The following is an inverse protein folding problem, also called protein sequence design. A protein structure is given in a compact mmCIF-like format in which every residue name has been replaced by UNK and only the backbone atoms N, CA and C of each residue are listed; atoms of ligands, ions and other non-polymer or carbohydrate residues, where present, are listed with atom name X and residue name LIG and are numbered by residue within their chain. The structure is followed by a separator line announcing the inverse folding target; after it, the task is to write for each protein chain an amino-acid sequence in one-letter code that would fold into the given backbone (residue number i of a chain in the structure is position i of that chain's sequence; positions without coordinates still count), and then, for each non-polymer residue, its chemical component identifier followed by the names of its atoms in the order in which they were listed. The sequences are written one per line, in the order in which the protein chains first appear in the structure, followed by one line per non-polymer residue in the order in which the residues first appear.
data_IF_437459462713
#
_entry.id   IF_437459462713
#
_cell.length_a   1.000
_cell.length_b   1.000
_cell.length_c   1.000
_cell.angle_alpha   90.00
_cell.angle_beta   90.00
_cell.angle_gamma   90.00
#
_symmetry.space_group_name_H-M   'P 1'
#
loop_
_entity.id
_entity.type
_entity.pdbx_description
1 polymer ?
#
# COMPACT_ATOMS: atom_id res chain seq x y z
N UNK A 1 -4.83 0.26 1.89
CA UNK A 1 -5.91 1.28 2.77
C UNK A 1 -5.57 2.39 3.12
N UNK A 2 -6.02 4.22 2.45
CA UNK A 2 -5.60 4.99 2.76
C UNK A 2 -5.70 5.68 4.04
N UNK A 3 -5.09 6.70 4.87
CA UNK A 3 -5.07 7.15 6.24
C UNK A 3 -6.58 7.71 6.27
N UNK A 4 -7.54 8.16 4.88
CA UNK A 4 -9.29 8.61 5.21
C UNK A 4 -9.83 7.32 5.88
N UNK A 5 -9.66 6.39 5.30
CA UNK A 5 -10.39 4.84 5.38
C UNK A 5 -9.79 3.89 6.47
N UNK A 6 -8.33 4.43 6.89
CA UNK A 6 -7.78 3.32 8.26
C UNK A 6 -8.38 4.15 9.13
N UNK A 7 -8.71 5.77 9.03
CA UNK A 7 -9.65 6.67 10.54
C UNK A 7 -10.64 5.92 10.67
N UNK A 8 -11.81 5.53 9.42
CA UNK A 8 -12.95 5.12 9.46
C UNK A 8 -12.76 3.92 10.33
N UNK A 9 -12.36 2.92 9.58
CA UNK A 9 -12.21 1.66 10.40
C UNK A 9 -11.54 1.62 11.91
N UNK A 10 -10.88 2.05 12.13
CA UNK A 10 -10.92 2.64 13.85
C UNK A 10 -11.62 2.82 14.42
N UNK A 11 -12.37 3.91 13.84
CA UNK A 11 -13.70 4.84 14.94
C UNK A 11 -14.60 3.44 14.79
N UNK A 12 -14.86 2.67 13.86
CA UNK A 12 -16.11 1.82 13.60
C UNK A 12 -15.41 0.24 14.25
N UNK A 13 -14.23 -0.06 14.98
CA UNK A 13 -14.01 -0.81 15.62
C UNK A 13 -15.06 -1.07 16.71
N UNK A 14 -15.63 -2.27 17.09
CA UNK A 14 -16.91 -2.87 17.67
C UNK A 14 -15.89 -2.82 19.41
N UNK A 15 -17.09 -3.61 20.19
CA UNK A 15 -16.64 -3.37 21.70
C UNK A 15 -15.95 -4.70 21.58
N UNK A 16 -16.54 -5.71 21.19
CA UNK A 16 -15.56 -7.33 21.15
C UNK A 16 -14.47 -7.31 20.22
N UNK A 17 -14.09 -6.46 19.40
CA UNK A 17 -12.75 -6.52 18.56
C UNK A 17 -11.89 -5.81 19.73
N UNK A 18 -12.03 -4.32 20.12
CA UNK A 18 -11.48 -4.08 20.99
C UNK A 18 -10.59 -4.65 22.25
N UNK A 19 -11.92 -5.18 22.69
CA UNK A 19 -11.82 -6.07 24.22
C UNK A 19 -10.80 -7.13 23.80
N UNK A 20 -10.95 -7.80 22.47
CA UNK A 20 -9.71 -8.86 22.30
C UNK A 20 -8.49 -8.34 21.89
N UNK A 21 -8.36 -7.04 21.78
CA UNK A 21 -7.43 -6.29 21.80
C UNK A 21 -6.50 -6.33 23.25
N UNK A 22 -7.43 -5.97 24.41
CA UNK A 22 -6.97 -6.14 25.88
C UNK A 22 -7.06 -6.67 26.15
N UNK A 23 -7.37 -8.51 25.80
CA UNK A 23 -7.21 -9.57 25.87
C UNK A 23 -5.67 -10.44 25.44
N UNK A 24 -4.88 -9.38 24.56
CA UNK A 24 -3.82 -9.80 23.70
C UNK A 24 -3.73 -10.09 22.87
N UNK A 25 -4.91 -9.92 21.78
CA UNK A 25 -4.43 -9.89 20.48
C UNK A 25 -4.06 -8.46 19.47
N UNK A 26 -3.49 -8.70 18.85
CA UNK A 26 -2.61 -7.63 18.07
C UNK A 26 -4.08 -7.29 16.51
N UNK A 27 -3.60 -5.62 16.72
CA UNK A 27 -4.52 -5.19 15.53
C UNK A 27 -3.71 -5.77 14.17
N UNK A 28 -4.02 -6.03 13.24
CA UNK A 28 -3.68 -6.53 12.09
C UNK A 28 -3.97 -5.70 10.95
N UNK A 29 -3.30 -5.33 9.49
CA UNK A 29 -3.35 -4.73 8.42
C UNK A 29 -4.07 -6.12 7.65
N UNK A 30 -5.52 -6.18 7.22
CA UNK A 30 -5.80 -7.51 5.84
C UNK A 30 -5.85 -6.90 4.76
N UNK A 31 -5.06 -7.13 3.63
CA UNK A 31 -4.74 -6.72 2.47
C UNK A 31 -4.87 -5.39 1.81
N UNK A 32 -4.77 -4.37 2.93
CA UNK A 32 -4.64 -3.05 2.92
C UNK A 32 -6.51 -2.73 2.08
N UNK A 33 -6.96 -3.59 2.68
CA UNK A 33 -8.79 -3.35 3.02
C UNK A 33 -9.44 -3.46 3.83
N UNK A 34 -9.32 -3.81 5.10
CA UNK A 34 -10.08 -3.94 6.64
C UNK A 34 -9.07 -3.95 7.65
N UNK A 35 -9.26 -3.92 8.92
CA UNK A 35 -8.53 -3.88 10.22
C UNK A 35 -8.77 -5.80 10.27
N UNK A 36 -8.06 -6.39 11.22
CA UNK A 36 -8.48 -7.63 11.61
C UNK A 36 -7.64 -7.58 13.17
N UNK A 37 -7.58 -8.95 13.81
CA UNK A 37 -7.46 -9.23 14.71
C UNK A 37 -6.30 -10.33 14.46
N UNK A 38 -5.08 -10.38 14.94
CA UNK A 38 -4.01 -11.36 14.64
C UNK A 38 -3.04 -11.21 15.91
N UNK A 39 -1.56 -12.53 16.34
CA UNK A 39 -0.84 -12.46 17.19
C UNK A 39 0.01 -11.32 16.84
N UNK A 40 0.56 -10.93 18.01
CA UNK A 40 1.88 -10.16 18.09
C UNK A 40 3.00 -10.46 16.98
N UNK A 41 3.10 -11.43 17.46
CA UNK A 41 4.31 -12.45 16.83
C UNK A 41 4.22 -12.53 14.74
N UNK A 42 2.73 -12.13 14.72
CA UNK A 42 2.38 -12.14 13.57
C UNK A 42 2.83 -11.03 12.35
N UNK A 43 2.17 -11.21 10.74
CA UNK A 43 2.65 -10.52 9.81
C UNK A 43 1.51 -9.29 9.53
N UNK A 44 2.19 -8.04 9.37
CA UNK A 44 1.49 -6.99 9.22
C UNK A 44 1.18 -6.64 9.90
N UNK A 45 1.48 -6.79 11.46
CA UNK A 45 1.22 -6.13 12.51
C UNK A 45 0.82 -4.39 12.75
N UNK A 46 -0.24 -4.16 13.00
CA UNK A 46 -0.12 -2.69 13.38
C UNK A 46 0.12 -1.80 14.78
N UNK A 47 -0.48 -2.67 15.46
CA UNK A 47 -0.56 -2.39 16.89
C UNK A 47 -0.84 -3.27 17.81
N UNK A 48 -0.17 -3.79 19.19
CA UNK A 48 -0.36 -4.52 20.17
C UNK A 48 -0.06 -4.26 21.66
N UNK A 49 -0.70 -4.35 22.60
CA UNK A 49 0.07 -4.15 24.02
C UNK A 49 1.16 -4.61 24.66
N UNK A 50 1.84 -3.71 24.75
CA UNK A 50 3.20 -4.25 25.14
C UNK A 50 3.10 -4.21 27.18
N UNK A 51 3.33 -2.33 27.16
CA UNK A 51 3.72 -2.31 28.20
C UNK A 51 2.04 -1.11 28.49
N UNK A 52 1.73 -0.39 27.56
CA UNK A 52 0.32 0.25 27.89
C UNK A 52 -0.70 0.01 28.50
N UNK A 53 -1.30 0.44 29.49
CA UNK A 53 -2.02 0.34 30.84
C UNK A 53 -3.51 0.94 30.38
N UNK A 54 -4.33 0.16 29.57
CA UNK A 54 -5.45 0.53 29.50
C UNK A 54 -6.73 0.40 30.53
N UNK A 55 -7.50 1.60 31.22
CA UNK A 55 -8.21 1.33 32.17
C UNK A 55 -9.35 0.14 31.61
N UNK A 56 -10.19 0.71 30.04
CA UNK A 56 -11.18 0.63 29.99
C UNK A 56 -11.14 0.33 28.31
N UNK A 57 -11.98 -0.58 28.09
CA UNK A 57 -12.06 -0.56 26.12
C UNK A 57 -12.36 0.85 25.22
N UNK A 58 -12.86 1.65 26.06
CA UNK A 58 -13.18 3.41 25.65
C UNK A 58 -11.66 4.05 25.40
N UNK A 59 -10.88 3.85 26.62
CA UNK A 59 -9.19 4.17 26.70
C UNK A 59 -8.72 3.54 25.53
N UNK A 60 -8.79 2.48 25.17
CA UNK A 60 -8.11 1.87 24.07
C UNK A 60 -8.68 2.58 22.67
N UNK A 61 -10.10 2.61 22.25
CA UNK A 61 -10.66 3.13 21.45
C UNK A 61 -9.94 4.39 21.14
N UNK A 62 -10.02 5.43 22.22
CA UNK A 62 -9.58 7.08 22.24
C UNK A 62 -8.23 7.36 22.30
N UNK A 63 -7.25 6.43 22.28
CA UNK A 63 -5.81 6.23 22.13
C UNK A 63 -5.86 5.97 20.77
N UNK A 64 -6.23 4.54 20.52
CA UNK A 64 -6.42 4.35 18.59
C UNK A 64 -6.85 5.46 17.69
N UNK A 65 -7.80 6.21 18.11
CA UNK A 65 -8.30 7.48 17.65
C UNK A 65 -7.10 8.71 17.13
N UNK A 66 -6.84 8.74 18.21
CA UNK A 66 -5.63 10.35 18.60
C UNK A 66 -4.43 9.44 17.90
N UNK A 67 -4.10 8.15 17.92
CA UNK A 67 -2.59 7.72 17.66
C UNK A 67 -2.81 6.97 15.72
N UNK A 68 -4.14 7.33 15.58
CA UNK A 68 -4.40 6.67 14.35
C UNK A 68 -3.52 6.62 12.85
N UNK A 69 -2.98 7.99 12.68
CA UNK A 69 -2.38 8.70 11.69
C UNK A 69 -0.88 8.55 12.21
N UNK A 70 -0.56 7.96 12.96
CA UNK A 70 0.90 7.86 13.38
C UNK A 70 1.12 6.53 13.26
N UNK A 71 0.27 5.63 13.64
CA UNK A 71 0.26 3.78 13.65
C UNK A 71 0.09 3.58 12.02
N UNK A 72 -0.46 4.57 10.75
CA UNK A 72 -1.07 4.07 9.91
C UNK A 72 0.72 4.61 8.96
N UNK A 73 1.20 5.67 9.47
CA UNK A 73 2.38 6.04 8.91
C UNK A 73 3.88 4.59 8.78
N UNK A 74 4.16 4.77 10.23
CA UNK A 74 4.56 3.25 10.90
C UNK A 74 4.43 2.76 10.19
N UNK A 75 3.35 1.80 10.28
CA UNK A 75 3.01 0.56 9.27
C UNK A 75 3.28 0.57 7.86
N UNK A 76 2.95 1.84 6.77
CA UNK A 76 3.26 1.64 5.62
C UNK A 76 5.07 1.84 5.04
N UNK A 77 5.41 3.08 6.60
CA UNK A 77 6.58 3.51 6.42
C UNK A 77 7.94 1.42 6.12
N UNK A 78 7.58 0.91 7.12
CA UNK A 78 7.68 -0.51 6.85
C UNK A 78 7.57 -1.41 5.68
N UNK A 79 5.79 -1.75 6.11
CA UNK A 79 5.12 -2.34 4.97
C UNK A 79 4.97 -2.57 3.75
N UNK A 80 5.14 -2.73 2.82
CA UNK A 80 4.51 -2.99 1.39
C UNK A 80 3.10 -2.84 1.75
N UNK A 81 2.45 -2.31 -0.01
CA UNK A 81 1.44 -2.72 -0.55
C UNK A 81 1.26 -3.81 -0.34
N UNK A 82 0.40 -4.36 0.21
CA UNK A 82 -0.82 -6.14 -0.39
C UNK A 82 -0.85 -6.16 -1.60
N UNK A 83 -0.22 -6.99 -2.44
CA UNK A 83 -0.70 -8.10 -3.77
C UNK A 83 -1.71 -7.25 -4.47
N UNK A 84 -2.81 -8.08 -3.66
CA UNK A 84 -4.27 -7.76 -4.31
C UNK A 84 -4.52 -6.09 -4.17
N UNK A 85 -4.36 -5.20 -3.30
CA UNK A 85 -4.65 -3.86 -3.39
C UNK A 85 -3.74 -3.26 -4.56
N UNK A 86 -2.46 -3.50 -4.38
CA UNK A 86 -1.81 -2.98 -5.43
C UNK A 86 -2.51 -3.09 -6.80
N UNK A 87 -2.47 -4.93 -7.65
CA UNK A 87 -2.93 -5.28 -8.72
C UNK A 87 -4.35 -4.52 -9.12
N UNK A 88 -5.17 -4.51 -7.61
CA UNK A 88 -6.55 -3.81 -7.80
C UNK A 88 -6.77 -2.16 -8.44
N UNK A 89 -5.46 -1.52 -7.77
CA UNK A 89 -5.69 -0.01 -7.99
C UNK A 89 -4.36 0.15 -9.11
N UNK A 90 -3.69 -0.35 -9.64
CA UNK A 90 -3.20 -0.44 -10.76
C UNK A 90 -4.08 -0.33 -11.59
N UNK A 91 -5.04 -1.49 -12.07
CA UNK A 91 -6.25 -2.16 -12.84
C UNK A 91 -6.78 -0.75 -12.93
N UNK A 92 -7.24 -0.41 -12.13
CA UNK A 92 -8.31 1.54 -11.43
C UNK A 92 -7.58 1.96 -12.51
N UNK A 93 -5.88 2.14 -11.94
CA UNK A 93 -5.35 3.62 -12.84
C UNK A 93 -5.57 3.49 -14.41
N UNK A 94 -4.82 2.29 -14.63
CA UNK A 94 -5.17 1.82 -16.09
C UNK A 94 -5.99 2.47 -16.51
N UNK A 95 -6.87 1.45 -16.52
CA UNK A 95 -8.66 1.58 -16.75
C UNK A 95 -9.07 3.72 -17.28
N UNK A 96 -8.50 4.43 -15.97
CA UNK A 96 -9.04 6.22 -16.03
C UNK A 96 -7.88 6.29 -16.92
N UNK A 97 -6.57 5.94 -16.82
CA UNK A 97 -5.80 7.17 -17.63
C UNK A 97 -5.11 6.45 -19.31
N UNK A 98 -5.48 5.39 -18.99
CA UNK A 98 -5.03 4.24 -20.47
C UNK A 98 -3.89 3.89 -19.66
N UNK A 99 -3.49 2.10 -20.28
CA UNK A 99 -2.45 1.41 -19.87
C UNK A 99 -1.40 1.68 -20.35
N UNK A 100 -1.53 2.24 -22.03
CA UNK A 100 0.14 2.86 -22.60
C UNK A 100 0.84 4.14 -21.94
N UNK A 101 0.80 4.53 -20.91
CA UNK A 101 0.93 6.02 -20.57
C UNK A 101 1.82 5.78 -19.27
N UNK A 102 1.80 3.87 -18.79
CA UNK A 102 2.85 3.92 -17.58
C UNK A 102 3.96 2.74 -18.33
N UNK A 103 4.20 3.30 -19.90
CA UNK A 103 4.74 2.50 -20.66
C UNK A 103 6.00 3.13 -21.02
N UNK A 104 7.11 2.98 -20.99
CA UNK A 104 8.20 3.76 -21.67
C UNK A 104 8.64 2.74 -22.18
N UNK A 105 9.07 3.26 -23.99
CA UNK A 105 10.37 2.71 -24.99
C UNK A 105 11.73 3.12 -24.64
N UNK A 106 12.23 2.56 -25.49
CA UNK A 106 13.06 2.68 -25.72
C UNK A 106 14.06 4.33 -25.95
N UNK A 107 14.78 4.42 -24.42
CA UNK A 107 15.25 5.43 -24.04
C UNK A 107 14.56 6.71 -23.37
N UNK A 108 13.06 6.41 -23.55
CA UNK A 108 12.64 7.48 -23.06
C UNK A 108 11.60 6.66 -21.85
N UNK A 109 11.11 8.16 -21.68
CA UNK A 109 10.01 8.39 -20.35
C UNK A 109 8.73 7.77 -20.48
N UNK A 110 8.06 6.86 -19.53
CA UNK A 110 6.18 6.99 -19.45
C UNK A 110 5.68 8.26 -19.53
N UNK A 111 4.13 8.91 -20.34
CA UNK A 111 3.81 9.60 -19.41
C UNK A 111 3.43 9.84 -18.06
N UNK A 112 3.51 8.85 -17.25
CA UNK A 112 2.95 8.77 -16.27
C UNK A 112 3.99 8.07 -15.41
N UNK A 113 4.29 8.13 -14.50
CA UNK A 113 5.11 7.10 -13.13
C UNK A 113 4.08 6.82 -11.84
N UNK A 114 4.17 5.59 -11.57
CA UNK A 114 3.30 5.37 -10.09
C UNK A 114 4.81 5.17 -9.03
N UNK A 115 3.84 5.81 -7.59
CA UNK A 115 4.45 5.71 -6.42
C UNK A 115 3.64 5.57 -5.25
N UNK A 116 4.31 4.63 -4.56
CA UNK A 116 3.18 3.75 -3.08
C UNK A 116 3.75 5.14 -2.21
N UNK A 117 2.52 6.04 -1.72
CA UNK A 117 2.82 6.65 -0.27
C UNK A 117 1.55 6.25 0.58
N UNK A 118 2.00 6.52 1.90
CA UNK A 118 0.89 6.05 2.88
C UNK A 118 -0.30 5.15 2.50
N UNK A 119 -0.15 3.85 1.90
CA UNK A 119 -1.36 2.86 1.95
C UNK A 119 -2.22 3.56 0.71
N UNK A 120 -1.40 4.22 -0.48
CA UNK A 120 -1.70 4.20 -1.71
C UNK A 120 -1.03 4.36 -3.24
N UNK A 121 -1.06 4.03 -4.25
CA UNK A 121 -0.24 3.94 -5.26
C UNK A 121 -1.29 5.38 -5.79
N UNK A 122 0.28 6.31 -6.37
CA UNK A 122 -0.37 7.35 -6.58
C UNK A 122 0.64 7.67 -8.09
N UNK A 123 -0.30 9.03 -9.05
CA UNK A 123 0.12 8.85 -10.41
C UNK A 123 0.89 9.59 -9.97
N UNK A 124 2.36 9.64 -10.79
CA UNK A 124 2.89 10.95 -11.16
C UNK A 124 3.36 11.22 -12.40
N UNK A 125 3.60 12.54 -12.62
CA UNK A 125 3.73 13.22 -14.07
C UNK A 125 5.30 14.05 -14.00
N UNK A 126 6.07 14.18 -14.97
CA UNK A 126 6.75 14.91 -15.56
C UNK A 126 7.33 16.07 -14.52
N UNK A 127 6.15 17.44 -14.02
CA UNK A 127 5.98 18.11 -13.11
C UNK A 127 6.50 17.47 -11.61
N UNK A 128 6.48 16.46 -11.16
CA UNK A 128 6.73 15.66 -10.02
C UNK A 128 8.05 15.58 -9.97
N UNK A 129 8.59 15.77 -8.31
CA UNK A 129 10.16 15.73 -8.48
C UNK A 129 10.66 14.37 -8.44
N UNK A 130 9.97 13.85 -8.25
CA UNK A 130 9.96 11.92 -7.87
C UNK A 130 9.60 11.42 -9.03
N UNK A 131 9.05 11.99 -10.12
CA UNK A 131 8.68 11.22 -11.38
C UNK A 131 9.69 10.22 -12.27
N UNK A 132 10.85 10.71 -11.95
CA UNK A 132 11.90 9.82 -12.81
C UNK A 132 12.16 9.00 -11.97
N UNK A 133 11.91 8.32 -10.47
CA UNK A 133 11.77 7.04 -9.54
C UNK A 133 11.06 6.49 -9.24
N UNK A 134 9.58 6.63 -10.14
CA UNK A 134 8.22 6.21 -10.18
C UNK A 134 8.46 5.06 -10.78
N UNK A 135 7.65 3.37 -10.98
CA UNK A 135 7.16 2.59 -11.04
C UNK A 135 6.46 2.91 -12.59
N UNK A 136 7.30 2.28 -13.53
CA UNK A 136 6.89 2.05 -14.88
C UNK A 136 7.40 1.20 -15.70
N UNK A 137 6.73 0.37 -16.57
CA UNK A 137 7.25 -0.65 -17.72
C UNK A 137 8.06 -0.16 -18.59
N UNK A 138 9.15 -0.33 -18.25
CA UNK A 138 10.09 -0.05 -19.02
C UNK A 138 10.49 -1.53 -20.19
N UNK A 139 10.20 -0.81 -21.46
CA UNK A 139 10.72 -1.74 -23.13
C UNK A 139 11.99 -1.12 -23.35
N UNK A 140 12.17 -2.32 -23.96
CA UNK A 140 13.67 -2.06 -25.07
C UNK A 140 13.59 -2.17 -26.28
N UNK A 141 12.31 -2.07 -27.02
CA UNK A 141 11.80 -1.49 -27.96
C UNK A 141 10.83 -0.56 -28.68
N UNK A 142 10.96 0.08 -29.89
CA UNK A 142 9.99 1.08 -30.40
C UNK A 142 8.96 -0.37 -30.93
N UNK A 143 7.66 -0.28 -30.06
CA UNK A 143 6.25 -1.12 -30.61
C UNK A 143 5.03 -0.29 -30.52
N UNK A 144 4.59 -0.29 -32.00
CA UNK A 144 3.05 0.00 -32.26
C UNK A 144 2.14 -0.16 -30.83
N UNK A 145 1.16 1.01 -30.56
CA UNK A 145 0.45 1.42 -29.29
C UNK A 145 -0.25 0.17 -29.32
N UNK A 146 -0.82 -0.75 -29.73
CA UNK A 146 -1.65 -1.89 -29.65
C UNK A 146 -0.67 -3.17 -29.09
N UNK A 147 0.34 -3.21 -29.11
CA UNK A 147 0.96 -4.09 -28.57
C UNK A 147 1.78 -3.22 -27.41
N UNK A 148 2.02 -2.45 -27.23
CA UNK A 148 2.64 -1.20 -25.61
C UNK A 148 1.24 -1.78 -24.51
N UNK A 149 -0.28 -1.65 -25.00
CA UNK A 149 -1.55 -1.70 -24.56
C UNK A 149 -1.19 -3.41 -23.64
N UNK A 150 -0.77 -3.99 -24.89
CA UNK A 150 -1.17 -5.55 -24.10
C UNK A 150 0.29 -6.24 -23.24
N UNK A 151 1.08 -5.16 -23.82
CA UNK A 151 2.41 -5.67 -22.78
C UNK A 151 2.17 -4.91 -21.35
N UNK A 152 1.70 -3.74 -21.39
CA UNK A 152 0.60 -3.01 -20.33
C UNK A 152 0.18 -3.89 -19.38
N UNK A 153 -0.94 -4.64 -19.65
CA UNK A 153 -2.23 -5.58 -19.04
C UNK A 153 -1.29 -6.73 -18.77
N UNK A 154 -0.19 -7.15 -19.97
CA UNK A 154 0.57 -8.48 -19.56
C UNK A 154 1.43 -8.25 -18.00
N UNK A 155 2.21 -7.33 -18.06
CA UNK A 155 2.93 -6.71 -16.60
C UNK A 155 2.08 -6.42 -15.51
N UNK A 156 0.85 -6.13 -15.67
CA UNK A 156 -0.19 -6.47 -14.26
C UNK A 156 -0.30 -8.08 -13.86
N UNK A 157 -1.10 -7.98 -15.50
CA UNK A 157 -2.16 -9.99 -15.16
C UNK A 157 -0.56 -11.12 -15.30
N UNK A 158 0.41 -10.58 -15.00
CA UNK A 158 1.47 -11.83 -14.37
C UNK A 158 2.30 -11.27 -13.66
N UNK A 159 2.11 -10.14 -12.34
CA UNK A 159 2.31 -9.96 -11.35
C UNK A 159 3.65 -9.22 -11.21
N UNK A 160 4.25 -9.52 -12.32
CA UNK A 160 5.45 -8.64 -13.20
C UNK A 160 5.29 -7.19 -11.98
N UNK A 161 4.32 -6.41 -12.16
CA UNK A 161 4.54 -5.31 -12.28
C UNK A 161 4.22 -4.90 -10.55
N UNK A 162 4.15 -5.90 -9.69
CA UNK A 162 3.86 -6.08 -8.28
C UNK A 162 5.40 -6.50 -8.32
N UNK A 163 6.14 -7.03 -8.66
CA UNK A 163 7.59 -7.63 -8.33
C UNK A 163 8.41 -6.61 -8.71
N UNK A 164 7.98 -5.52 -9.32
CA UNK A 164 8.92 -4.30 -10.31
C UNK A 164 8.89 -3.43 -8.85
N UNK A 165 7.01 -3.16 -8.42
CA UNK A 165 7.10 -2.28 -7.09
C UNK A 165 8.00 -2.71 -5.59
N UNK A 166 7.87 -4.17 -5.63
CA UNK A 166 8.94 -4.40 -4.58
C UNK A 166 10.62 -3.91 -5.06
N UNK A 167 10.79 -4.35 -6.20
CA UNK A 167 12.20 -4.63 -6.63
C UNK A 167 12.40 -2.81 -5.93
N UNK A 168 11.85 -1.62 -6.79
CA UNK A 168 12.44 -0.73 -6.54
C UNK A 168 12.19 0.18 -5.57
N UNK A 169 11.42 -0.89 -4.31
CA UNK A 169 11.54 -0.65 -3.08
C UNK A 169 12.46 -1.17 -1.97
N UNK A 170 12.95 -1.92 -2.09
CA UNK A 170 13.75 -2.83 -2.04
C UNK A 170 14.41 -2.56 -0.24
N UNK A 171 15.03 -1.30 -0.59
CA UNK A 171 15.87 -0.97 0.76
C UNK A 171 14.57 0.03 1.76
N UNK A 172 13.52 0.21 1.14
CA UNK A 172 12.76 0.15 2.26
C UNK A 172 11.44 -0.64 3.29
N UNK A 173 11.78 -1.83 2.22
CA UNK A 173 11.25 -2.74 3.33
C UNK A 173 12.14 -3.79 3.49
N UNK A 174 13.67 -3.99 3.12
CA UNK A 174 14.39 -4.88 3.59
C UNK A 174 15.51 -4.16 4.89
N UNK A 175 14.89 -3.30 5.72
CA UNK A 175 15.50 -2.61 6.41
C UNK A 175 14.71 -3.32 8.13
N UNK A 176 13.86 -4.23 7.31
CA UNK A 176 13.10 -5.10 8.84
C UNK A 176 14.20 -5.63 9.68
N UNK A 177 14.77 -5.54 10.47
CA UNK A 177 15.42 -6.33 11.33
C UNK A 177 14.80 -6.59 12.86
#
# INVERSE_FOLDING_TARGET
MNLSQFNEEITSLDKDFLKSILDGSALVMVQDQSLGLGSSNGAFVIFWIEDEVFSSVEDLRSYLAEEAEDLHVNYYKHSPLSKEYFEAKLSSLMDEFGQTVFVSQQGGMPEKSLISSNGDLLVLSEEDYTFKYGLYLSLEDNLSPKVLASKAKTWLQSGAAYNDYIAINVFRFSSIE
#
